data_IF_773766765744
#
_entry.id   IF_773766765744
#
_cell.length_a   1.000
_cell.length_b   1.000
_cell.length_c   1.000
_cell.angle_alpha   90.00
_cell.angle_beta   90.00
_cell.angle_gamma   90.00
#
_symmetry.space_group_name_H-M   'P 1'
#
loop_
_entity.id
_entity.type
_entity.pdbx_description
1 polymer ?
#
# COMPACT_ATOMS: atom_id res chain seq x y z
N UNK A 1 -1.58 -18.94 2.66
CA UNK A 1 -3.10 -18.97 2.31
C UNK A 1 -3.24 -17.31 2.28
N UNK A 2 -3.30 -16.22 2.17
CA UNK A 2 -3.66 -15.01 1.94
C UNK A 2 -3.52 -14.41 0.06
N UNK A 3 -2.11 -15.40 -0.21
CA UNK A 3 -2.38 -14.73 -1.76
C UNK A 3 -3.08 -15.44 -2.23
N UNK A 4 -4.05 -16.94 -2.41
CA UNK A 4 -4.37 -17.72 -3.14
C UNK A 4 -6.26 -17.00 -3.30
N UNK A 5 -6.76 -16.77 -2.16
CA UNK A 5 -7.76 -15.61 -2.62
C UNK A 5 -8.20 -14.79 -3.07
N UNK A 6 -6.73 -14.20 -3.52
CA UNK A 6 -6.86 -12.52 -3.92
C UNK A 6 -6.83 -13.16 -5.46
N UNK A 7 -5.60 -14.24 -5.83
CA UNK A 7 -5.78 -14.54 -7.31
C UNK A 7 -6.84 -15.50 -7.94
N UNK A 8 -7.89 -16.41 -6.90
CA UNK A 8 -8.97 -17.06 -6.88
C UNK A 8 -9.87 -15.59 -7.39
N UNK A 9 -10.12 -14.46 -6.39
CA UNK A 9 -10.89 -13.47 -6.89
C UNK A 9 -11.11 -12.89 -8.68
N UNK A 10 -9.43 -12.61 -8.64
CA UNK A 10 -8.97 -12.29 -10.03
C UNK A 10 -9.39 -13.08 -10.96
N UNK A 11 -9.05 -14.27 -11.09
CA UNK A 11 -9.70 -15.60 -11.66
C UNK A 11 -11.34 -15.31 -11.97
N UNK A 12 -11.92 -15.21 -10.96
CA UNK A 12 -13.65 -15.06 -11.03
C UNK A 12 -13.73 -13.81 -12.08
N UNK A 13 -13.30 -12.58 -12.08
CA UNK A 13 -13.42 -11.47 -12.13
C UNK A 13 -13.06 -11.67 -14.03
N UNK A 14 -12.14 -12.70 -14.01
CA UNK A 14 -12.01 -12.52 -15.93
C UNK A 14 -12.79 -13.43 -16.24
N UNK A 15 -13.33 -14.83 -15.57
CA UNK A 15 -14.06 -15.90 -15.71
C UNK A 15 -15.53 -14.67 -16.03
N UNK A 16 -15.63 -14.20 -15.31
CA UNK A 16 -17.13 -13.21 -15.57
C UNK A 16 -16.99 -12.42 -17.00
N UNK A 17 -16.44 -11.31 -16.75
CA UNK A 17 -16.13 -10.79 -18.14
C UNK A 17 -15.85 -11.98 -19.54
N UNK A 18 -15.21 -13.21 -19.11
CA UNK A 18 -15.17 -13.95 -20.42
C UNK A 18 -16.76 -14.27 -20.66
N UNK A 19 -17.87 -14.62 -20.01
CA UNK A 19 -18.78 -15.21 -20.11
C UNK A 19 -19.88 -13.91 -20.53
N UNK A 20 -19.47 -12.54 -20.71
CA UNK A 20 -20.27 -11.71 -20.72
C UNK A 20 -20.03 -11.18 -22.03
N UNK A 21 -18.53 -11.93 -23.29
CA UNK A 21 -18.41 -10.91 -23.97
C UNK A 21 -18.62 -12.19 -24.80
N UNK A 22 -18.93 -11.98 -26.54
CA UNK A 22 -19.13 -12.79 -27.46
C UNK A 22 -17.92 -12.82 -28.38
N UNK A 23 -17.20 -11.70 -28.38
CA UNK A 23 -15.45 -11.67 -28.89
C UNK A 23 -14.63 -12.90 -28.45
N UNK A 24 -14.15 -13.46 -29.42
CA UNK A 24 -13.28 -14.53 -29.62
C UNK A 24 -12.06 -14.15 -29.11
N UNK A 25 -11.66 -13.70 -29.52
CA UNK A 25 -10.76 -12.69 -29.57
C UNK A 25 -10.08 -12.01 -27.70
N UNK A 26 -11.64 -11.24 -27.35
CA UNK A 26 -11.34 -11.34 -26.01
C UNK A 26 -11.28 -12.16 -25.23
N UNK A 27 -12.13 -13.26 -25.48
CA UNK A 27 -12.24 -14.61 -24.25
C UNK A 27 -10.66 -15.07 -24.50
N UNK A 28 -10.13 -15.50 -25.53
CA UNK A 28 -8.86 -16.13 -25.76
C UNK A 28 -7.75 -15.02 -24.53
N UNK A 29 -8.10 -13.85 -24.74
CA UNK A 29 -7.22 -13.12 -23.79
C UNK A 29 -7.39 -12.81 -22.44
N UNK A 30 -9.16 -13.49 -22.01
CA UNK A 30 -9.14 -13.34 -20.79
C UNK A 30 -8.77 -15.05 -20.27
N UNK A 31 -8.01 -16.01 -21.22
CA UNK A 31 -8.03 -17.36 -21.02
C UNK A 31 -6.41 -17.22 -20.15
N UNK A 32 -5.75 -16.25 -21.14
CA UNK A 32 -4.62 -15.95 -21.02
C UNK A 32 -3.68 -15.56 -19.82
N UNK A 33 -5.26 -14.39 -19.55
CA UNK A 33 -4.48 -13.99 -18.33
C UNK A 33 -5.04 -14.60 -17.18
N UNK A 34 -6.01 -15.80 -17.46
CA UNK A 34 -5.97 -16.91 -16.28
C UNK A 34 -5.09 -17.35 -16.05
N UNK A 35 -4.27 -17.72 -17.01
CA UNK A 35 -3.12 -18.83 -17.16
C UNK A 35 -1.67 -18.08 -16.62
N UNK A 36 -1.52 -16.66 -16.91
CA UNK A 36 -0.71 -15.95 -16.21
C UNK A 36 -1.07 -16.00 -14.55
N UNK A 37 -2.23 -15.61 -14.23
CA UNK A 37 -2.81 -15.76 -12.46
C UNK A 37 -2.16 -17.16 -12.15
N UNK A 38 -2.56 -18.41 -12.26
CA UNK A 38 -2.63 -19.78 -12.56
C UNK A 38 -1.24 -20.14 -11.77
N UNK A 39 -0.31 -19.56 -13.32
CA UNK A 39 0.75 -19.96 -13.26
C UNK A 39 1.80 -19.74 -11.93
N UNK A 40 1.15 -18.16 -11.19
CA UNK A 40 2.21 -17.24 -9.99
C UNK A 40 3.23 -16.86 -10.30
N UNK A 41 3.59 -16.91 -11.58
CA UNK A 41 4.83 -15.98 -12.34
C UNK A 41 4.41 -14.30 -11.91
N UNK A 42 5.14 -13.81 -11.27
CA UNK A 42 4.49 -12.34 -10.55
C UNK A 42 4.61 -11.52 -11.82
N UNK A 43 5.42 -11.62 -12.31
CA UNK A 43 6.12 -10.46 -13.59
C UNK A 43 5.69 -10.66 -14.14
N UNK A 44 4.42 -11.41 -14.67
CA UNK A 44 3.42 -11.40 -15.88
C UNK A 44 2.17 -10.91 -15.57
N UNK A 45 2.12 -10.31 -14.33
CA UNK A 45 0.99 -9.77 -13.49
C UNK A 45 0.28 -7.89 -13.85
N UNK A 46 1.61 -7.33 -14.31
CA UNK A 46 1.72 -6.27 -14.99
C UNK A 46 0.12 -6.10 -15.93
N UNK A 47 0.55 -7.43 -17.39
CA UNK A 47 -0.61 -7.55 -17.99
C UNK A 47 -1.67 -7.50 -18.01
N UNK A 48 -2.18 -8.20 -16.75
CA UNK A 48 -3.49 -8.61 -16.54
C UNK A 48 -3.82 -7.34 -15.48
N UNK A 49 -3.33 -6.38 -15.11
CA UNK A 49 -4.04 -5.02 -14.15
C UNK A 49 -3.91 -4.18 -15.38
N UNK A 50 -3.35 -3.78 -16.63
CA UNK A 50 -3.51 -3.46 -17.87
C UNK A 50 -5.02 -3.96 -18.34
N UNK A 51 -4.89 -5.09 -19.21
CA UNK A 51 -6.60 -5.74 -19.24
C UNK A 51 -7.72 -5.29 -18.58
N UNK A 52 -7.26 -4.92 -17.21
CA UNK A 52 -8.43 -4.91 -16.18
C UNK A 52 -9.11 -3.55 -15.89
N UNK A 53 -8.13 -3.02 -17.12
CA UNK A 53 -7.90 -0.97 -17.06
C UNK A 53 -7.89 -0.71 -15.72
N UNK A 54 -6.99 -1.18 -14.73
CA UNK A 54 -6.16 -0.62 -13.43
C UNK A 54 -4.81 0.52 -14.51
N UNK A 55 -5.35 1.22 -14.02
CA UNK A 55 -4.66 2.50 -15.05
C UNK A 55 -3.59 3.38 -14.42
N UNK A 56 -3.39 2.38 -13.04
CA UNK A 56 -1.95 2.91 -12.93
C UNK A 56 -1.00 1.66 -12.39
N UNK A 57 0.18 1.28 -12.15
CA UNK A 57 0.62 0.33 -12.18
C UNK A 57 1.47 0.91 -10.47
N UNK A 58 1.36 -0.19 -9.62
CA UNK A 58 2.24 0.03 -8.73
C UNK A 58 4.16 -0.08 -8.64
N UNK A 59 4.41 0.97 -9.11
CA UNK A 59 5.61 1.16 -9.35
C UNK A 59 7.11 1.04 -8.35
N UNK A 60 8.21 0.39 -8.28
CA UNK A 60 9.02 0.31 -6.93
C UNK A 60 9.08 1.12 -6.16
N UNK A 61 9.22 2.27 -6.96
CA UNK A 61 9.21 4.09 -6.06
C UNK A 61 8.41 4.21 -4.62
N UNK A 62 7.05 3.77 -5.65
CA UNK A 62 5.85 3.82 -4.71
C UNK A 62 5.92 2.62 -3.20
N UNK A 63 6.42 1.63 -3.81
CA UNK A 63 6.50 0.20 -2.30
C UNK A 63 7.40 0.97 -1.81
N UNK A 64 8.68 1.36 -1.75
CA UNK A 64 10.20 1.89 -1.26
C UNK A 64 9.54 3.23 -0.42
N UNK A 65 8.64 4.02 -0.94
CA UNK A 65 8.42 5.28 -0.07
C UNK A 65 7.37 4.53 0.90
N UNK A 66 6.38 3.86 0.44
CA UNK A 66 5.63 3.49 1.63
C UNK A 66 6.05 2.88 2.53
N UNK A 67 6.96 1.80 2.59
CA UNK A 67 7.48 1.36 3.03
C UNK A 67 8.66 1.90 4.11
N UNK A 68 9.23 2.89 3.71
CA UNK A 68 9.92 4.22 4.57
C UNK A 68 9.13 4.80 5.40
N UNK A 69 8.07 5.42 5.31
CA UNK A 69 7.24 5.90 5.91
C UNK A 69 6.12 5.13 7.08
N UNK A 70 6.09 3.49 6.36
CA UNK A 70 5.82 2.94 7.76
C UNK A 70 6.67 2.82 8.54
N UNK A 71 8.14 2.37 8.17
CA UNK A 71 8.92 1.85 9.17
C UNK A 71 8.98 2.94 10.08
N UNK A 72 9.36 4.34 9.45
CA UNK A 72 9.36 5.54 10.78
C UNK A 72 8.62 6.13 11.39
N UNK A 73 7.18 5.68 11.06
CA UNK A 73 6.37 6.07 11.79
C UNK A 73 5.93 4.80 13.19
N UNK A 74 6.06 3.33 12.61
CA UNK A 74 6.48 2.56 13.55
C UNK A 74 7.01 2.63 14.44
N UNK A 75 8.25 3.18 14.17
CA UNK A 75 9.46 3.93 15.56
C UNK A 75 8.91 4.97 16.46
N UNK A 76 8.20 6.17 15.56
CA UNK A 76 7.76 7.46 16.27
C UNK A 76 6.88 6.76 17.28
N UNK A 77 5.70 5.94 16.94
CA UNK A 77 4.49 5.32 18.06
C UNK A 77 4.82 4.83 18.79
N UNK A 78 6.29 3.56 18.60
CA UNK A 78 6.83 3.33 20.28
C UNK A 78 7.68 4.68 21.06
N UNK A 79 8.51 5.41 20.36
CA UNK A 79 8.93 6.44 21.40
C UNK A 79 7.84 7.24 21.99
N UNK A 80 6.60 7.01 21.16
CA UNK A 80 5.47 8.46 21.57
C UNK A 80 4.61 7.39 22.85
N UNK A 81 4.51 6.14 22.45
CA UNK A 81 4.00 4.57 23.72
C UNK A 81 4.07 5.38 25.05
N UNK A 82 5.39 5.69 25.31
CA UNK A 82 5.81 5.72 26.87
C UNK A 82 6.12 7.13 27.79
N UNK A 83 5.65 8.16 26.63
CA UNK A 83 6.21 9.28 26.54
C UNK A 83 4.86 10.44 26.59
N UNK A 84 4.10 10.39 27.52
CA UNK A 84 3.01 11.01 27.48
C UNK A 84 3.06 12.69 26.88
N UNK A 85 4.08 13.54 27.20
CA UNK A 85 4.30 15.22 26.97
C UNK A 85 4.66 14.87 25.40
N UNK A 86 5.58 13.88 25.07
CA UNK A 86 5.64 13.82 23.65
C UNK A 86 4.46 13.36 22.90
N UNK A 87 3.65 12.43 23.28
CA UNK A 87 2.44 12.19 22.82
C UNK A 87 1.59 13.31 22.53
N UNK A 88 1.13 14.15 23.57
CA UNK A 88 0.20 14.77 23.51
C UNK A 88 0.86 15.96 21.92
N UNK A 89 2.16 16.20 22.33
CA UNK A 89 2.71 17.61 21.28
C UNK A 89 2.69 16.83 19.56
N UNK A 90 2.58 15.37 19.52
CA UNK A 90 2.74 15.00 18.32
C UNK A 90 1.67 14.36 17.79
N UNK A 91 0.54 13.83 18.79
CA UNK A 91 -0.76 13.11 18.32
C UNK A 91 -1.25 13.34 17.24
N UNK A 92 -1.31 14.99 16.73
CA UNK A 92 -1.57 15.26 15.19
C UNK A 92 -0.82 15.36 14.00
N UNK A 93 0.11 14.80 14.22
CA UNK A 93 0.77 14.20 13.07
C UNK A 93 1.07 12.80 13.05
N UNK A 94 0.04 11.92 13.66
CA UNK A 94 0.49 10.69 13.49
C UNK A 94 0.25 10.33 12.01
N UNK A 95 0.38 8.92 11.51
CA UNK A 95 -0.61 8.41 10.29
C UNK A 95 -1.80 8.28 10.40
N UNK A 96 -2.21 8.81 9.36
CA UNK A 96 -3.30 8.79 8.69
C UNK A 96 -3.73 8.29 7.43
N UNK A 97 -2.97 7.65 6.73
CA UNK A 97 -3.36 7.08 5.31
C UNK A 97 -2.54 8.07 4.36
N UNK A 98 -2.61 7.55 3.19
CA UNK A 98 -1.88 8.15 2.02
C UNK A 98 -3.13 8.93 0.78
N UNK A 99 -2.97 10.08 0.50
CA UNK A 99 -4.02 10.39 -0.19
C UNK A 99 -3.58 10.02 -1.99
N UNK A 100 -2.52 9.88 -2.24
CA UNK A 100 -2.21 8.73 -3.43
C UNK A 100 -2.96 7.92 -3.44
N UNK A 101 -3.56 7.12 -3.97
CA UNK A 101 -4.35 6.03 -4.05
C UNK A 101 -3.51 4.17 -4.24
N UNK A 102 -2.61 4.85 -5.08
CA UNK A 102 -1.81 3.21 -5.23
C UNK A 102 -0.80 3.09 -3.62
N UNK A 103 -0.42 3.96 -2.95
CA UNK A 103 0.52 3.98 -2.35
C UNK A 103 -1.24 3.45 -0.84
N UNK A 104 -1.73 4.32 -0.77
CA UNK A 104 -2.88 4.11 0.21
C UNK A 104 -3.09 2.57 -0.17
N UNK A 105 -3.52 2.06 -1.39
CA UNK A 105 -4.06 0.67 -1.64
C UNK A 105 -2.74 -0.33 -0.90
N UNK A 106 -1.17 -0.23 -1.50
CA UNK A 106 -0.48 -0.39 -0.84
C UNK A 106 -0.31 -0.99 0.28
N UNK A 107 -0.43 0.39 1.66
CA UNK A 107 -0.91 0.10 2.96
C UNK A 107 -1.40 -0.64 3.18
N UNK A 108 -2.77 -0.25 2.68
CA UNK A 108 -3.80 -1.59 3.05
C UNK A 108 -3.62 -3.12 2.38
N UNK A 109 -2.77 -3.52 1.34
CA UNK A 109 -3.00 -4.51 1.04
C UNK A 109 -1.19 -4.84 2.88
N UNK A 110 -0.57 -4.52 3.06
CA UNK A 110 0.25 -4.52 4.17
C UNK A 110 -0.30 -4.83 5.54
N UNK A 111 -1.66 -4.22 5.68
CA UNK A 111 -2.38 -4.19 6.58
C UNK A 111 -3.11 -5.61 6.85
N UNK A 112 -3.93 -5.63 6.19
CA UNK A 112 -4.74 -6.79 5.73
C UNK A 112 -3.64 -8.13 5.93
N UNK A 113 -2.59 -8.35 5.15
CA UNK A 113 -1.93 -9.26 5.35
C UNK A 113 -0.51 -9.28 6.40
N UNK A 114 -1.15 -8.59 7.46
CA UNK A 114 -0.54 -8.55 8.97
C UNK A 114 0.93 -8.48 8.82
N UNK A 115 1.44 -7.30 7.39
CA UNK A 115 2.73 -6.97 7.36
C UNK A 115 3.45 -6.07 7.98
N UNK A 116 2.16 -5.04 8.57
CA UNK A 116 2.64 -3.97 9.21
C UNK A 116 1.63 -3.94 10.28
N UNK A 117 2.10 -3.05 11.66
CA UNK A 117 1.52 -2.87 13.37
C UNK A 117 0.47 -1.37 13.05
N UNK A 118 1.77 -0.85 12.68
CA UNK A 118 1.03 0.61 12.77
C UNK A 118 -0.48 0.88 12.27
N UNK A 119 -1.19 1.74 13.74
CA UNK A 119 -2.88 1.92 13.70
C UNK A 119 -2.35 3.08 12.73
N UNK A 120 -3.92 3.39 11.85
CA UNK A 120 -4.50 4.20 10.95
C UNK A 120 -4.86 5.28 12.24
N UNK A 121 -4.70 6.25 12.25
CA UNK A 121 -5.49 7.32 13.07
C UNK A 121 -6.40 8.56 12.50
N UNK A 122 -7.51 8.63 13.14
CA UNK A 122 -8.37 10.09 12.29
C UNK A 122 -7.97 11.11 11.96
N UNK A 123 -8.21 11.40 10.79
CA UNK A 123 -8.04 13.13 10.44
C UNK A 123 -7.49 12.97 8.95
N UNK A 124 -7.41 13.68 8.39
CA UNK A 124 -7.00 13.97 6.91
C UNK A 124 -5.55 13.32 6.56
N UNK A 125 -6.06 12.70 5.23
CA UNK A 125 -5.11 11.69 4.37
C UNK A 125 -3.79 12.77 4.35
N UNK A 126 -2.54 12.43 3.96
CA UNK A 126 -1.01 13.16 3.82
C UNK A 126 -0.60 12.93 2.62
N UNK A 127 0.03 13.71 1.80
CA UNK A 127 0.67 13.43 0.41
C UNK A 127 2.31 12.50 1.20
N UNK A 128 2.86 11.65 0.39
CA UNK A 128 4.46 11.49 0.36
C UNK A 128 5.37 12.30 1.01
N UNK A 129 4.84 13.72 0.24
CA UNK A 129 5.84 14.97 0.19
C UNK A 129 5.47 15.54 1.79
N UNK A 130 3.66 15.59 2.35
CA UNK A 130 3.55 16.23 3.94
C UNK A 130 4.48 15.15 4.82
N UNK A 131 4.60 13.63 4.63
CA UNK A 131 4.96 12.59 5.22
C UNK A 131 6.73 13.10 5.67
N UNK A 132 7.16 13.43 4.03
CA UNK A 132 8.96 13.20 4.32
C UNK A 132 9.18 14.69 4.87
N UNK A 133 8.23 15.97 4.75
CA UNK A 133 8.75 17.03 5.62
C UNK A 133 8.34 17.02 7.23
N UNK A 134 7.25 16.64 7.50
CA UNK A 134 7.00 15.82 9.09
C UNK A 134 8.85 14.98 9.29
N UNK A 135 8.97 13.67 8.72
CA UNK A 135 9.71 12.95 9.07
C UNK A 135 11.30 13.56 9.33
N UNK A 136 11.34 14.85 8.35
CA UNK A 136 12.93 15.33 8.17
C UNK A 136 12.90 16.26 9.78
N UNK A 137 12.09 16.95 9.84
CA UNK A 137 11.52 17.95 10.70
C UNK A 137 11.75 17.21 11.92
N UNK A 138 11.20 15.99 12.47
CA UNK A 138 11.20 15.27 13.51
C UNK A 138 12.65 14.55 13.99
N UNK A 139 13.16 14.16 12.88
CA UNK A 139 14.62 13.61 12.91
C UNK A 139 15.49 14.93 13.53
N UNK A 140 15.64 16.22 12.86
CA UNK A 140 16.42 17.08 13.73
C UNK A 140 15.76 17.61 14.92
N UNK A 141 14.87 17.90 15.45
CA UNK A 141 14.20 17.90 16.75
C UNK A 141 14.40 16.73 17.45
N UNK A 142 14.61 15.56 17.20
CA UNK A 142 15.10 14.23 18.09
C UNK A 142 16.98 14.55 18.45
N UNK A 143 17.63 14.97 17.27
CA UNK A 143 18.86 14.97 17.31
C UNK A 143 19.69 16.21 18.22
N UNK A 144 19.01 17.18 18.42
CA UNK A 144 19.01 18.32 19.04
C UNK A 144 18.98 18.54 20.47
N UNK A 145 17.55 17.32 21.02
CA UNK A 145 17.57 16.62 22.22
C UNK A 145 18.44 15.86 23.00
N UNK A 146 19.13 15.70 21.85
CA UNK A 146 19.79 14.15 22.54
C UNK A 146 21.17 14.44 22.73
N UNK A 147 21.62 16.16 22.06
CA UNK A 147 22.98 16.28 22.28
C UNK A 147 22.92 17.32 23.50
N UNK A 148 21.88 17.45 23.88
CA UNK A 148 21.72 18.41 25.79
C UNK A 148 21.36 17.24 26.75
#
# INVERSE_FOLDING_TARGET
MKNLHARLKLCDELELRKQKSDCVEYRDYCDYCIDIIRSGISSLYIEVFQFLEMDEEITDSHIKEVDLIISMYEEIELMLKDNSELYNRYKHQLFTGFTDYLCESYYLFLKRNNKISIPRHPGKTKSLKEYRKFLNRFKTSIIQKSLI
#
